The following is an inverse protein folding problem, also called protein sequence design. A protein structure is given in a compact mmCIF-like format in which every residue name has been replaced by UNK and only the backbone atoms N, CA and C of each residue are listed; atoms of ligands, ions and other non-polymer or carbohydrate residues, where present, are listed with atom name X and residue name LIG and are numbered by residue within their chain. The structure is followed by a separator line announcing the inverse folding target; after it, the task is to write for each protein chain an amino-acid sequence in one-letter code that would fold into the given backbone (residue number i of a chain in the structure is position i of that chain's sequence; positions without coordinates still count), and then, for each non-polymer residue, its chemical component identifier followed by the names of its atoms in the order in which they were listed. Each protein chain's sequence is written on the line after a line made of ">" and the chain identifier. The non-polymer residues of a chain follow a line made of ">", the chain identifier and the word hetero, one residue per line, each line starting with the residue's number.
data_IF_150729834471
#
_entry.id   IF_150729834471
#
_cell.length_a   1.000
_cell.length_b   1.000
_cell.length_c   1.000
_cell.angle_alpha   90.00
_cell.angle_beta   90.00
_cell.angle_gamma   90.00
#
_symmetry.space_group_name_H-M   'P 1'
#
loop_
_entity.id
_entity.type
_entity.pdbx_description
1 polymer ?
#
# COMPACT_ATOMS: atom_id res chain seq x y z
N UNK A 1 2.58 13.72 7.55
CA UNK A 1 1.51 14.51 7.68
C UNK A 1 0.36 13.72 7.66
N UNK A 2 -0.39 13.61 6.54
CA UNK A 2 -1.72 13.03 6.47
C UNK A 2 -1.64 11.69 6.56
N UNK A 3 -1.08 10.72 6.63
CA UNK A 3 -0.46 9.64 7.51
C UNK A 3 -0.97 9.34 9.53
N UNK A 4 0.01 10.33 9.49
CA UNK A 4 -0.02 10.59 10.96
C UNK A 4 -1.22 11.35 11.54
N UNK A 5 -2.01 12.27 10.25
CA UNK A 5 -3.53 12.44 10.92
C UNK A 5 -4.59 11.56 11.14
N UNK A 6 -4.17 10.55 10.23
CA UNK A 6 -5.57 9.32 10.14
C UNK A 6 -4.59 8.53 11.52
N UNK A 7 -3.72 8.05 12.15
CA UNK A 7 -3.31 7.48 12.51
C UNK A 7 -3.51 7.98 13.95
N UNK A 8 -3.62 9.34 14.13
CA UNK A 8 -4.27 9.97 15.48
C UNK A 8 -5.76 9.74 16.09
N UNK A 9 -5.78 9.20 14.66
CA UNK A 9 -7.67 9.18 15.51
C UNK A 9 -7.49 7.42 15.53
N UNK A 10 -7.01 6.35 15.63
CA UNK A 10 -6.71 5.42 15.96
C UNK A 10 -5.65 5.13 16.70
N UNK A 11 -5.95 4.28 17.64
CA UNK A 11 -4.82 3.67 19.19
C UNK A 11 -4.80 2.79 18.53
N UNK A 12 -4.94 1.32 17.70
CA UNK A 12 -4.57 0.64 17.15
C UNK A 12 -3.38 0.95 15.95
N UNK A 13 -3.17 2.42 14.97
CA UNK A 13 -2.94 2.44 14.22
C UNK A 13 -1.40 3.03 14.05
N UNK A 14 -0.18 2.60 13.67
CA UNK A 14 0.75 3.52 13.96
C UNK A 14 1.58 3.20 12.70
N UNK A 15 2.17 4.67 12.13
CA UNK A 15 2.70 5.17 11.11
C UNK A 15 4.16 4.91 11.13
N UNK A 16 5.23 3.74 10.39
CA UNK A 16 6.36 3.95 10.80
C UNK A 16 7.06 4.13 9.19
N UNK A 17 8.48 5.09 9.31
CA UNK A 17 9.14 5.05 8.49
C UNK A 17 10.11 3.81 8.42
N UNK A 18 10.88 3.34 6.66
CA UNK A 18 11.63 2.32 6.79
C UNK A 18 12.20 3.07 6.13
N UNK A 19 13.86 1.93 5.62
CA UNK A 19 14.62 2.23 4.47
C UNK A 19 14.66 1.00 3.62
N UNK A 20 14.09 0.14 4.67
CA UNK A 20 14.38 -1.00 4.54
C UNK A 20 13.29 -1.42 2.71
N UNK A 21 13.72 -2.04 1.67
CA UNK A 21 13.11 -2.27 0.27
C UNK A 21 12.56 -3.47 0.48
N UNK A 22 12.89 -4.85 0.60
CA UNK A 22 11.88 -5.52 0.59
C UNK A 22 10.76 -6.05 1.98
N UNK A 23 9.86 -6.86 1.31
CA UNK A 23 8.99 -6.77 2.48
C UNK A 23 9.09 -7.75 4.07
N UNK A 24 9.99 -8.90 3.19
CA UNK A 24 10.70 -10.14 4.23
C UNK A 24 11.69 -8.91 5.02
N UNK A 25 12.01 -8.18 4.97
CA UNK A 25 12.86 -6.97 5.95
C UNK A 25 11.60 -5.84 6.96
N UNK A 26 10.73 -5.68 6.23
CA UNK A 26 9.88 -4.48 6.62
C UNK A 26 9.32 -5.19 7.58
N UNK A 27 8.60 -6.93 7.50
CA UNK A 27 7.60 -7.44 8.04
C UNK A 27 8.30 -8.26 9.30
N UNK A 28 10.13 -7.76 9.42
CA UNK A 28 10.54 -9.00 10.64
C UNK A 28 9.95 -8.13 11.76
N UNK A 29 9.90 -9.37 12.75
CA UNK A 29 9.48 -9.29 13.89
C UNK A 29 7.75 -9.40 14.03
N UNK A 30 6.90 -8.66 12.96
CA UNK A 30 5.41 -9.16 13.08
C UNK A 30 4.86 -10.01 12.66
N UNK A 31 3.87 -9.90 13.34
CA UNK A 31 2.58 -11.39 13.25
C UNK A 31 2.12 -11.83 11.80
N UNK A 32 1.41 -11.02 11.18
CA UNK A 32 0.78 -10.75 9.98
C UNK A 32 1.50 -9.33 9.27
N UNK A 33 1.21 -9.80 7.77
CA UNK A 33 1.66 -9.26 6.82
C UNK A 33 0.67 -8.82 5.82
N UNK A 34 -0.20 -8.18 6.30
CA UNK A 34 -1.57 -7.61 4.90
C UNK A 34 -1.23 -7.09 3.33
N UNK A 35 -1.55 -7.55 2.64
CA UNK A 35 -0.92 -6.69 1.07
C UNK A 35 -2.24 -7.55 0.26
N UNK A 36 -2.62 -6.56 -0.96
CA UNK A 36 -3.19 -6.55 -2.13
C UNK A 36 -2.67 -7.79 -3.24
N UNK A 37 -3.64 -8.52 -3.75
CA UNK A 37 -3.18 -9.74 -4.54
C UNK A 37 -2.06 -9.25 -5.68
N UNK A 38 -2.12 -8.01 -5.99
CA UNK A 38 -1.15 -7.47 -7.18
C UNK A 38 0.28 -7.24 -6.60
N UNK A 39 0.24 -7.33 -5.37
CA UNK A 39 1.11 -6.74 -4.65
C UNK A 39 1.75 -8.41 -4.15
N UNK A 40 1.33 -9.56 -3.82
CA UNK A 40 1.07 -10.79 -3.58
C UNK A 40 2.41 -11.36 -5.10
N UNK A 41 1.60 -11.07 -6.26
CA UNK A 41 1.96 -11.67 -7.85
C UNK A 41 3.25 -10.78 -7.73
N UNK A 42 3.33 -9.71 -7.26
CA UNK A 42 4.81 -9.18 -7.60
C UNK A 42 5.89 -9.44 -6.72
N UNK A 43 5.73 -9.66 -5.66
CA UNK A 43 7.10 -10.26 -4.88
C UNK A 43 7.35 -11.59 -5.26
N UNK A 44 6.63 -12.40 -6.09
CA UNK A 44 7.18 -14.05 -6.66
C UNK A 44 7.76 -13.64 -7.42
N UNK A 45 8.09 -12.34 -8.35
CA UNK A 45 8.91 -11.94 -9.71
C UNK A 45 10.58 -12.00 -9.17
N UNK A 46 11.14 -13.33 -9.67
CA UNK A 46 12.74 -13.17 -9.46
C UNK A 46 13.51 -11.10 -9.49
N UNK A 47 12.90 -10.76 -10.13
CA UNK A 47 13.59 -9.40 -10.85
C UNK A 47 13.57 -8.72 -9.80
N UNK A 48 12.98 -9.28 -8.66
CA UNK A 48 12.97 -7.54 -7.28
C UNK A 48 13.97 -8.45 -6.21
N UNK A 49 14.56 -9.60 -6.96
CA UNK A 49 16.14 -10.43 -6.21
C UNK A 49 17.13 -10.31 -6.70
N UNK A 50 17.49 -9.51 -7.66
CA UNK A 50 18.28 -9.78 -8.24
C UNK A 50 18.29 -10.78 -9.79
N UNK A 51 17.47 -11.07 -10.24
CA UNK A 51 16.88 -12.16 -10.71
C UNK A 51 17.46 -13.70 -9.87
N UNK A 52 17.28 -13.40 -8.82
CA UNK A 52 17.71 -14.92 -8.10
C UNK A 52 16.64 -15.61 -7.83
N UNK A 53 16.44 -16.45 -8.28
CA UNK A 53 14.93 -17.18 -7.58
C UNK A 53 15.11 -18.18 -6.08
N UNK A 54 16.69 -18.38 -5.80
CA UNK A 54 16.74 -18.54 -4.43
C UNK A 54 16.81 -17.51 -3.61
N UNK A 55 16.96 -16.56 -3.93
CA UNK A 55 16.89 -15.35 -3.29
C UNK A 55 15.38 -14.80 -3.16
N UNK A 56 14.53 -15.06 -4.19
CA UNK A 56 12.86 -14.60 -3.77
C UNK A 56 12.69 -15.97 -3.07
N UNK A 57 13.22 -17.48 -3.26
CA UNK A 57 12.40 -18.21 -2.36
C UNK A 57 12.79 -18.28 -0.71
N UNK A 58 13.98 -17.70 -0.14
CA UNK A 58 14.22 -17.08 0.62
C UNK A 58 13.58 -15.99 1.63
N UNK A 59 13.65 -14.61 0.55
CA UNK A 59 12.85 -14.07 1.03
C UNK A 59 11.22 -13.78 1.60
N UNK A 60 10.62 -14.47 0.28
CA UNK A 60 9.21 -15.46 0.79
C UNK A 60 8.61 -16.30 1.90
N UNK A 61 9.96 -17.48 2.17
CA UNK A 61 10.29 -17.90 3.38
C UNK A 61 9.98 -17.44 4.55
N UNK A 62 11.16 -16.81 4.68
CA UNK A 62 11.20 -15.19 5.82
C UNK A 62 10.13 -14.21 6.26
N UNK A 63 9.13 -14.56 5.16
CA UNK A 63 7.93 -14.12 5.81
C UNK A 63 6.66 -14.38 6.86
N UNK A 64 6.37 -13.38 7.82
CA UNK A 64 5.17 -13.97 8.63
C UNK A 64 3.96 -14.82 7.75
N UNK A 65 2.79 -14.93 8.95
CA UNK A 65 1.61 -15.21 8.00
C UNK A 65 1.50 -13.85 7.45
N UNK A 66 0.72 -14.29 5.83
CA UNK A 66 0.21 -13.37 5.09
C UNK A 66 -1.18 -13.57 5.00
N UNK A 67 -1.71 -12.12 4.97
CA UNK A 67 -3.23 -11.88 4.91
C UNK A 67 -3.44 -11.29 3.01
N UNK A 68 -3.99 -11.70 2.33
CA UNK A 68 -4.14 -10.99 0.94
C UNK A 68 -5.64 -10.62 0.70
N UNK A 69 -5.62 -9.14 0.13
CA UNK A 69 -7.07 -8.42 -0.37
C UNK A 69 -7.24 -8.93 -1.85
N UNK A 70 -8.31 -9.15 -2.00
CA UNK A 70 -8.31 -9.49 -3.41
C UNK A 70 -8.29 -8.04 -4.00
N UNK A 71 -7.64 -7.94 -5.45
CA UNK A 71 -7.56 -6.80 -6.06
C UNK A 71 -7.87 -7.35 -8.08
N UNK A 72 -8.92 -6.74 -8.55
CA UNK A 72 -8.66 -6.88 -9.70
C UNK A 72 -9.21 -8.45 -9.90
N UNK A 73 -7.89 -9.32 -10.88
CA UNK A 73 -8.12 -10.50 -11.56
C UNK A 73 -6.99 -11.68 -10.73
N UNK A 74 -6.34 -10.67 -9.79
CA UNK A 74 -5.47 -11.37 -9.59
C UNK A 74 -5.63 -12.53 -8.45
N UNK A 75 -5.34 -13.64 -8.69
CA UNK A 75 -5.78 -14.86 -8.22
C UNK A 75 -4.92 -14.79 -6.78
N UNK A 76 -5.72 -15.18 -5.96
CA UNK A 76 -5.50 -15.03 -4.44
C UNK A 76 -5.28 -16.84 -3.69
N UNK A 77 -4.09 -17.14 -2.95
CA UNK A 77 -4.17 -18.71 -2.93
C UNK A 77 -5.72 -18.54 -1.18
N UNK A 78 -6.56 -19.52 -1.54
CA UNK A 78 -7.55 -19.36 -1.09
C UNK A 78 -7.60 -19.69 0.82
N UNK A 79 -6.19 -20.12 1.45
CA UNK A 79 -5.92 -19.96 2.73
C UNK A 79 -5.47 -18.47 3.07
N UNK A 80 -5.12 -17.78 2.60
CA UNK A 80 -4.40 -16.89 2.14
C UNK A 80 -5.24 -15.36 2.14
N UNK A 81 -6.49 -15.82 1.99
CA UNK A 81 -7.88 -14.66 1.59
C UNK A 81 -7.84 -13.28 2.77
N UNK A 82 -8.16 -12.71 2.54
CA UNK A 82 -8.81 -11.60 3.37
C UNK A 82 -9.93 -11.27 3.00
N UNK A 83 -11.10 -11.56 3.35
CA UNK A 83 -12.36 -11.09 3.34
C UNK A 83 -12.51 -9.71 3.31
N UNK A 84 -12.60 -8.91 2.09
CA UNK A 84 -13.08 -7.68 1.92
C UNK A 84 -14.56 -7.47 1.36
N UNK A 85 -15.41 -6.21 1.76
CA UNK A 85 -16.58 -6.28 0.94
C UNK A 85 -16.26 -5.59 -0.56
N UNK A 86 -17.20 -6.43 -1.76
CA UNK A 86 -16.80 -6.49 -3.02
C UNK A 86 -17.28 -5.12 -3.49
N UNK A 87 -17.81 -3.90 -3.28
CA UNK A 87 -17.70 -2.12 -3.11
C UNK A 87 -16.19 -1.97 -2.66
N UNK A 88 -15.44 -2.67 -2.45
CA UNK A 88 -13.79 -1.94 -2.13
C UNK A 88 -12.54 -2.56 -2.88
N UNK A 89 -13.28 -3.53 -3.50
CA UNK A 89 -12.04 -4.22 -4.51
C UNK A 89 -11.73 -3.30 -5.38
N UNK A 90 -11.92 -2.79 -5.82
CA UNK A 90 -11.86 -1.80 -6.65
C UNK A 90 -11.20 -0.07 -6.43
N UNK A 91 -10.92 -0.23 -5.16
CA UNK A 91 -10.69 0.85 -4.49
C UNK A 91 -9.00 0.79 -4.55
N UNK A 92 -8.51 2.12 -4.99
CA UNK A 92 -6.96 1.89 -5.86
C UNK A 92 -6.40 3.12 -5.60
N UNK A 93 -4.98 3.57 -5.42
CA UNK A 93 -4.11 4.93 -5.71
C UNK A 93 -4.55 5.64 -7.11
N UNK A 94 -4.56 4.80 -8.15
CA UNK A 94 -4.77 4.69 -9.47
C UNK A 94 -6.05 5.31 -9.67
N UNK A 95 -7.27 4.74 -8.96
CA UNK A 95 -8.55 5.39 -9.28
C UNK A 95 -8.84 7.00 -8.64
N UNK A 96 -8.12 6.49 -7.75
CA UNK A 96 -8.31 7.98 -6.80
C UNK A 96 -7.27 9.49 -7.52
N UNK A 97 -6.39 8.69 -8.51
CA UNK A 97 -5.77 10.03 -8.96
C UNK A 97 -6.68 10.70 -10.08
N UNK A 98 -7.75 9.40 -10.77
CA UNK A 98 -8.09 9.36 -11.84
C UNK A 98 -9.76 10.47 -11.20
N UNK A 99 -9.53 10.63 -9.85
CA UNK A 99 -10.86 11.66 -9.72
C UNK A 99 -11.73 10.75 -8.61
N UNK A 100 -11.89 9.35 -8.50
CA UNK A 100 -12.69 8.61 -7.77
C UNK A 100 -12.14 8.63 -6.29
N UNK A 101 -12.32 10.20 -5.69
CA UNK A 101 -11.97 10.54 -4.46
C UNK A 101 -12.99 10.31 -3.19
N UNK A 102 -13.79 9.99 -3.82
CA UNK A 102 -14.94 9.68 -2.65
C UNK A 102 -14.48 8.56 -1.51
N UNK A 103 -13.87 7.32 -2.11
CA UNK A 103 -13.39 6.47 -1.48
C UNK A 103 -11.97 6.71 -0.85
N UNK A 104 -11.57 7.72 -0.49
CA UNK A 104 -10.07 8.48 0.37
C UNK A 104 -10.47 8.78 1.52
N UNK A 105 -9.70 8.53 2.48
CA UNK A 105 -9.88 9.07 3.76
C UNK A 105 -9.64 10.28 3.82
N UNK A 106 -10.63 10.79 4.97
CA UNK A 106 -10.97 12.21 5.15
C UNK A 106 -9.60 13.23 5.12
N UNK A 107 -8.61 12.95 5.96
CA UNK A 107 -7.62 13.61 6.14
C UNK A 107 -6.76 13.49 4.69
N UNK A 108 -6.95 12.72 3.82
CA UNK A 108 -5.77 12.26 2.63
C UNK A 108 -6.81 13.51 1.68
N UNK A 109 -8.34 13.23 1.92
CA UNK A 109 -9.20 14.16 0.44
C UNK A 109 -9.00 15.37 1.07
N UNK A 110 -9.12 15.88 1.97
CA UNK A 110 -9.02 17.64 2.40
C UNK A 110 -7.62 18.02 2.02
N UNK A 111 -6.42 16.81 2.11
CA UNK A 111 -5.03 17.90 2.13
C UNK A 111 -5.13 17.69 0.26
N UNK A 112 -5.35 16.66 -0.28
CA UNK A 112 -6.05 16.69 -1.99
C UNK A 112 -6.83 18.13 -2.77
N UNK A 113 -7.86 18.43 -1.91
CA UNK A 113 -8.49 19.35 -2.07
C UNK A 113 -7.80 20.62 -2.10
N UNK A 114 -6.95 20.89 -0.91
CA UNK A 114 -6.23 22.04 -0.78
C UNK A 114 -4.87 22.02 -1.75
N UNK A 115 -4.30 20.83 -2.18
CA UNK A 115 -2.74 21.16 -3.02
C UNK A 115 -2.79 20.25 -4.40
N UNK A 116 -3.91 19.49 -4.57
CA UNK A 116 -3.90 18.66 -5.93
C UNK A 116 -2.52 17.05 -5.56
N UNK A 117 -2.53 17.05 -4.55
CA UNK A 117 -1.69 16.28 -4.65
C UNK A 117 -1.68 14.81 -5.05
N UNK A 118 -3.27 14.08 -4.92
CA UNK A 118 -3.28 12.82 -6.27
C UNK A 118 -3.93 13.38 -7.61
N UNK A 119 -4.77 14.36 -7.71
CA UNK A 119 -5.59 14.73 -8.75
C UNK A 119 -4.82 15.59 -10.06
N UNK A 120 -3.98 16.32 -9.05
CA UNK A 120 -3.27 17.35 -9.93
C UNK A 120 -2.14 17.86 -9.82
N UNK A 121 -1.01 17.17 -10.85
CA UNK A 121 -0.01 16.91 -9.85
C UNK A 121 0.81 18.64 -10.24
N UNK A 122 0.65 19.20 -10.95
CA UNK A 122 1.42 20.71 -11.35
C UNK A 122 0.49 21.32 -10.54
N UNK A 123 -0.50 21.92 -10.17
CA UNK A 123 -1.10 21.89 -8.54
C UNK A 123 -0.26 22.09 -7.88
N UNK A 124 0.19 20.32 -7.24
CA UNK A 124 1.19 20.10 -6.29
C UNK A 124 2.00 20.65 -5.85
N UNK A 125 3.02 20.37 -7.44
CA UNK A 125 4.30 20.82 -7.57
C UNK A 125 4.20 22.48 -7.31
N UNK A 126 3.41 23.52 -7.82
CA UNK A 126 3.30 24.64 -7.44
C UNK A 126 2.85 24.87 -5.63
N UNK A 127 2.59 24.19 -4.79
CA UNK A 127 2.14 23.93 -3.48
C UNK A 127 3.14 23.68 -2.77
N UNK A 128 4.37 23.17 -3.27
CA UNK A 128 5.79 22.74 -2.55
C UNK A 128 6.38 23.71 -2.55
N UNK A 129 6.84 24.23 -3.90
CA UNK A 129 7.72 25.38 -3.96
C UNK A 129 6.99 26.33 -3.22
N UNK A 130 5.92 26.78 -2.82
CA UNK A 130 5.71 27.74 -2.07
C UNK A 130 5.65 27.39 -0.55
N UNK A 131 5.87 26.28 -0.21
CA UNK A 131 6.20 25.68 0.70
C UNK A 131 8.27 25.32 1.40
N UNK A 132 8.56 25.81 -0.14
CA UNK A 132 10.09 26.24 0.30
C UNK A 132 10.17 27.26 0.58
#
# INVERSE_FOLDING_TARGET
>A
AVLEEVASGHDWLQIKLTDEQLLADIALGYDLLVMGADKWHQIQDPAFYDNDPARRDQALSALPEVAIAQRGSFETPPNMELPIPENLSSVSSTEARRGATSMMLEPARRFDELTGAWTNPERYEAWLIQQS
#
